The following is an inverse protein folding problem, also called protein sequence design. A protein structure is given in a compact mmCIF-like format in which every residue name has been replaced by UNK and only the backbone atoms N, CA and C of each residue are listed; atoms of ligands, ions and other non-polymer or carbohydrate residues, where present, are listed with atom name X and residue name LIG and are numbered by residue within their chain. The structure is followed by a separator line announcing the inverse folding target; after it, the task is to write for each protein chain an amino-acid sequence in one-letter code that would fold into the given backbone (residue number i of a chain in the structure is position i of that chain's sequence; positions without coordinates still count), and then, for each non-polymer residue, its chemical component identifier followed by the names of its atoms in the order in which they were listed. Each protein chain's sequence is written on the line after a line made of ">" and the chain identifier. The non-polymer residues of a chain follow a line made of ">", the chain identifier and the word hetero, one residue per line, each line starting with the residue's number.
data_IF_193683193740
#
_entry.id   IF_193683193740
#
_cell.length_a   1.000
_cell.length_b   1.000
_cell.length_c   1.000
_cell.angle_alpha   90.00
_cell.angle_beta   90.00
_cell.angle_gamma   90.00
#
_symmetry.space_group_name_H-M   'P 1'
#
loop_
_entity.id
_entity.type
_entity.pdbx_description
1 polymer ?
#
# COMPACT_ATOMS: atom_id res chain seq x y z
N UNK A 1 -5.36 -2.83 -5.07
CA UNK A 1 -6.97 -3.60 -4.73
C UNK A 1 -6.73 -5.07 -4.28
N UNK A 2 -6.28 -5.57 -5.44
CA UNK A 2 -6.28 -7.18 -5.69
C UNK A 2 -5.87 -7.87 -4.04
N UNK A 3 -5.01 -6.80 -3.42
CA UNK A 3 -4.34 -7.44 -2.55
C UNK A 3 -5.31 -7.21 -0.85
N UNK A 4 -6.19 -5.69 -0.92
CA UNK A 4 -7.10 -5.95 -0.23
C UNK A 4 -8.21 -6.62 -0.35
N UNK A 5 -8.38 -7.16 -1.67
CA UNK A 5 -9.83 -7.86 -1.49
C UNK A 5 -9.55 -9.48 -0.89
N UNK A 6 -8.45 -9.71 -1.49
CA UNK A 6 -7.70 -11.33 -0.82
C UNK A 6 -7.83 -11.00 0.82
N UNK A 7 -7.08 -10.15 0.90
CA UNK A 7 -6.85 -10.31 3.14
C UNK A 7 -8.09 -10.26 2.82
N UNK A 8 -9.22 -9.19 2.88
CA UNK A 8 -11.15 -9.01 3.01
C UNK A 8 -11.48 -10.82 2.97
N UNK A 9 -11.82 -11.25 2.05
CA UNK A 9 -12.01 -12.31 1.67
C UNK A 9 -11.67 -13.33 2.61
N UNK A 10 -10.29 -13.72 3.10
CA UNK A 10 -9.89 -14.19 3.90
C UNK A 10 -9.99 -14.12 5.73
N UNK A 11 -10.36 -12.52 5.82
CA UNK A 11 -10.20 -12.41 7.65
C UNK A 11 -11.15 -13.58 8.08
N UNK A 12 -12.29 -13.66 7.84
CA UNK A 12 -13.36 -15.06 8.56
C UNK A 12 -12.03 -16.63 9.16
N UNK A 13 -11.40 -16.93 8.07
CA UNK A 13 -10.44 -17.54 8.52
C UNK A 13 -8.75 -17.01 8.89
N UNK A 14 -8.14 -15.63 8.63
CA UNK A 14 -7.53 -15.49 9.47
C UNK A 14 -7.63 -14.93 10.96
N UNK A 15 -8.99 -15.01 11.08
CA UNK A 15 -9.56 -14.31 12.80
C UNK A 15 -9.37 -15.26 13.54
N UNK A 16 -10.10 -16.36 12.93
CA UNK A 16 -10.44 -18.01 13.50
C UNK A 16 -9.05 -18.32 13.66
N UNK A 17 -8.15 -18.26 12.92
CA UNK A 17 -6.50 -18.77 13.41
C UNK A 17 -6.43 -18.33 14.02
N UNK A 18 -6.39 -16.39 14.13
CA UNK A 18 -5.82 -16.13 15.23
C UNK A 18 -6.19 -16.24 16.83
N UNK A 19 -7.79 -16.39 17.07
CA UNK A 19 -8.13 -16.13 18.02
C UNK A 19 -7.69 -17.93 18.52
N UNK A 20 -7.46 -18.68 17.88
CA UNK A 20 -6.33 -20.13 18.22
C UNK A 20 -5.11 -19.78 19.02
N UNK A 21 -4.02 -19.17 18.05
CA UNK A 21 -2.80 -19.30 18.37
C UNK A 21 -2.25 -17.77 18.69
N UNK A 22 -2.97 -16.81 18.81
CA UNK A 22 -2.54 -15.79 18.65
C UNK A 22 -1.55 -15.14 17.87
N UNK A 23 -0.13 -13.93 18.53
CA UNK A 23 0.52 -13.73 17.76
C UNK A 23 1.57 -15.18 17.47
N UNK A 24 1.00 -16.26 17.84
CA UNK A 24 1.93 -17.60 16.81
C UNK A 24 1.47 -17.54 15.44
N UNK A 25 0.33 -16.95 15.17
CA UNK A 25 -0.03 -16.76 13.75
C UNK A 25 1.00 -15.90 12.84
N UNK A 26 1.33 -14.41 13.22
CA UNK A 26 2.18 -13.61 12.64
C UNK A 26 3.40 -14.44 12.41
N UNK A 27 3.98 -15.04 13.56
CA UNK A 27 5.41 -15.74 13.66
C UNK A 27 5.58 -16.64 12.48
N UNK A 28 4.42 -17.58 12.56
CA UNK A 28 4.25 -18.43 11.33
C UNK A 28 4.26 -18.41 9.88
N UNK A 29 3.69 -17.14 9.83
CA UNK A 29 3.32 -16.20 8.39
C UNK A 29 4.45 -15.59 7.83
N UNK A 30 5.44 -15.26 9.27
CA UNK A 30 6.75 -14.30 9.05
C UNK A 30 7.38 -15.57 8.72
N UNK A 31 8.00 -16.64 9.81
CA UNK A 31 8.49 -17.53 9.59
C UNK A 31 8.88 -18.28 7.84
N UNK A 32 7.39 -17.87 7.58
CA UNK A 32 7.13 -19.19 6.08
C UNK A 32 8.00 -18.07 4.97
N UNK A 33 7.49 -16.54 5.29
CA UNK A 33 7.58 -15.22 4.12
C UNK A 33 9.44 -15.20 4.20
N UNK A 34 10.24 -15.38 5.35
CA UNK A 34 11.64 -15.38 5.53
C UNK A 34 12.18 -16.27 4.86
N UNK A 35 11.34 -17.97 4.75
CA UNK A 35 12.00 -19.24 4.37
C UNK A 35 11.41 -19.11 2.87
N UNK A 36 10.87 -18.60 2.38
CA UNK A 36 10.41 -18.30 0.81
C UNK A 36 11.24 -17.23 0.42
N UNK A 37 12.02 -16.34 0.62
CA UNK A 37 12.61 -15.26 0.76
C UNK A 37 14.69 -15.68 0.13
N UNK A 38 14.82 -16.55 1.39
CA UNK A 38 15.87 -17.06 1.53
C UNK A 38 16.18 -18.29 0.41
N UNK A 39 15.08 -18.46 0.32
CA UNK A 39 15.11 -19.70 -0.69
C UNK A 39 14.83 -18.84 -1.93
N UNK A 40 14.12 -18.83 -2.37
CA UNK A 40 13.61 -17.75 -4.03
C UNK A 40 14.88 -16.86 -4.49
N UNK A 41 15.36 -15.53 -3.43
CA UNK A 41 16.78 -15.32 -3.65
C UNK A 41 18.17 -16.13 -3.78
N UNK A 42 18.47 -17.25 -2.30
CA UNK A 42 19.12 -17.52 -2.78
C UNK A 42 19.44 -18.78 -3.83
N UNK A 43 18.57 -19.20 -3.99
CA UNK A 43 18.46 -20.35 -5.08
C UNK A 43 18.23 -19.65 -6.84
N UNK A 44 18.13 -18.20 -6.66
CA UNK A 44 17.68 -17.41 -7.88
C UNK A 44 16.22 -18.22 -8.57
N UNK A 45 15.21 -18.52 -7.90
CA UNK A 45 14.05 -19.07 -8.17
C UNK A 45 12.65 -17.93 -8.13
N UNK A 46 12.81 -16.71 -9.22
CA UNK A 46 11.74 -15.64 -8.57
C UNK A 46 10.69 -16.17 -8.52
N UNK A 47 10.26 -17.09 -9.15
CA UNK A 47 8.66 -17.95 -9.30
C UNK A 47 8.29 -18.39 -7.89
N UNK A 48 9.47 -18.40 -7.05
CA UNK A 48 9.20 -19.14 -5.77
C UNK A 48 8.38 -17.47 -4.91
N UNK A 49 9.01 -16.56 -5.19
CA UNK A 49 8.99 -15.41 -4.72
C UNK A 49 7.47 -15.32 -4.76
N UNK A 50 6.96 -15.43 -5.01
CA UNK A 50 5.22 -14.81 -5.42
C UNK A 50 4.83 -16.28 -4.66
N UNK A 51 4.69 -16.95 -3.96
CA UNK A 51 4.55 -17.46 -2.80
C UNK A 51 4.21 -16.44 -1.53
N UNK A 52 5.04 -15.17 -1.76
CA UNK A 52 5.24 -14.03 -0.17
C UNK A 52 3.79 -13.10 -0.39
N UNK A 53 3.21 -13.37 -1.65
CA UNK A 53 1.83 -12.73 -1.63
C UNK A 53 1.10 -12.56 -0.26
N UNK A 54 0.94 -13.76 -0.27
CA UNK A 54 -1.20 -13.97 1.04
C UNK A 54 0.20 -13.95 2.49
N UNK A 55 1.47 -14.66 2.38
CA UNK A 55 1.82 -14.68 4.06
C UNK A 55 2.11 -12.99 4.94
N UNK A 56 2.91 -12.42 3.92
CA UNK A 56 3.14 -10.85 4.15
C UNK A 56 1.84 -9.77 4.55
N UNK A 57 1.25 -10.13 3.49
CA UNK A 57 -0.01 -9.29 3.81
C UNK A 57 -0.68 -9.89 4.72
N UNK A 58 -1.06 -10.79 4.94
CA UNK A 58 -1.89 -11.26 6.43
C UNK A 58 -1.10 -11.24 7.47
N UNK A 59 -0.20 -11.02 7.96
CA UNK A 59 0.98 -11.31 8.85
C UNK A 59 0.31 -9.77 8.97
N UNK A 60 0.78 -9.13 8.03
CA UNK A 60 1.06 -7.16 8.70
C UNK A 60 -0.44 -7.27 8.59
N UNK A 61 -1.74 -7.66 8.33
CA UNK A 61 -2.94 -7.58 8.81
C UNK A 61 -3.35 -8.22 10.19
N UNK A 62 -2.51 -9.38 10.80
CA UNK A 62 -2.66 -9.56 12.10
C UNK A 62 -2.13 -8.94 13.21
N UNK A 63 -1.03 -7.84 12.63
CA UNK A 63 -0.81 -7.10 13.84
C UNK A 63 -1.89 -6.61 14.35
N UNK A 64 -2.85 -5.96 12.98
CA UNK A 64 -4.54 -5.29 13.43
C UNK A 64 -5.04 -5.74 14.22
N UNK A 65 -5.04 -7.12 14.35
CA UNK A 65 -5.84 -7.76 15.63
C UNK A 65 -5.33 -7.57 16.59
N UNK A 66 -3.82 -8.14 16.97
CA UNK A 66 -2.79 -7.53 18.17
C UNK A 66 -3.26 -6.40 18.94
N UNK A 67 -3.31 -4.92 17.70
CA UNK A 67 -4.13 -4.15 18.68
C UNK A 67 -5.31 -3.67 18.64
N UNK A 68 -6.24 -4.52 18.24
CA UNK A 68 -7.63 -4.14 18.29
C UNK A 68 -7.94 -4.73 19.74
N UNK A 69 -7.09 -6.02 19.98
CA UNK A 69 -7.42 -6.44 21.21
C UNK A 69 -6.81 -5.63 22.29
N UNK A 70 -6.36 -4.89 22.17
CA UNK A 70 -5.74 -3.84 23.29
C UNK A 70 -4.78 -4.37 24.80
N UNK A 71 -4.63 -6.00 24.42
CA UNK A 71 -3.58 -6.00 25.30
C UNK A 71 -2.35 -6.21 24.80
N UNK A 72 -1.78 -5.04 23.85
CA UNK A 72 -0.23 -4.39 23.98
C UNK A 72 0.22 -3.58 24.96
N UNK A 73 0.84 -4.07 25.76
CA UNK A 73 1.97 -2.97 26.44
C UNK A 73 2.88 -2.64 25.93
N UNK A 74 3.14 -1.22 26.52
CA UNK A 74 4.42 -0.41 25.91
C UNK A 74 5.63 -1.13 25.19
N UNK A 75 5.82 -2.05 26.31
CA UNK A 75 7.05 -3.26 25.92
C UNK A 75 7.29 -3.97 24.84
N UNK A 76 6.12 -4.51 24.58
CA UNK A 76 5.59 -5.24 22.95
C UNK A 76 5.67 -4.19 22.16
N UNK A 77 4.94 -2.93 22.14
CA UNK A 77 4.73 -2.23 20.97
C UNK A 77 6.62 -1.77 20.51
N UNK A 78 7.31 -1.57 21.34
CA UNK A 78 8.52 -0.76 21.80
C UNK A 78 9.53 -1.95 21.19
N UNK A 79 9.53 -3.49 21.53
CA UNK A 79 10.09 -4.54 20.92
C UNK A 79 9.89 -5.12 18.86
N UNK A 80 8.36 -4.81 19.01
CA UNK A 80 8.21 -4.87 17.79
C UNK A 80 8.95 -3.72 16.66
N UNK A 81 8.95 -2.56 17.35
CA UNK A 81 9.52 -1.63 16.86
C UNK A 81 10.70 -2.22 16.56
N UNK A 82 11.91 -2.17 17.49
CA UNK A 82 13.06 -2.71 17.34
C UNK A 82 13.09 -3.85 16.68
N UNK A 83 12.40 -4.99 16.48
CA UNK A 83 12.50 -6.12 15.25
C UNK A 83 12.27 -5.15 14.36
N UNK A 84 11.70 -4.64 14.04
CA UNK A 84 11.05 -3.69 12.59
C UNK A 84 13.14 -3.23 11.73
N UNK A 85 13.12 -2.02 13.17
CA UNK A 85 14.29 -1.46 12.65
C UNK A 85 15.63 -2.26 12.10
N UNK A 86 15.30 -3.03 13.36
CA UNK A 86 16.90 -4.35 13.22
C UNK A 86 17.01 -5.35 11.99
N UNK A 87 15.47 -5.64 11.49
CA UNK A 87 15.76 -6.28 10.18
C UNK A 87 15.34 -5.74 8.94
N UNK A 88 15.37 -4.31 9.19
CA UNK A 88 15.14 -3.56 8.26
C UNK A 88 16.60 -2.88 7.66
N UNK A 89 17.65 -3.05 8.94
CA UNK A 89 19.38 -2.46 8.87
C UNK A 89 19.63 -4.02 8.20
N UNK A 90 19.41 -5.11 8.82
CA UNK A 90 20.11 -6.54 8.48
C UNK A 90 19.53 -6.45 6.83
N UNK A 91 18.30 -6.32 6.17
CA UNK A 91 18.01 -6.72 4.91
C UNK A 91 18.64 -5.19 3.86
N UNK A 92 18.48 -4.22 3.93
CA UNK A 92 19.19 -2.83 3.10
C UNK A 92 20.47 -3.18 3.29
N UNK A 93 21.07 -3.19 4.54
CA UNK A 93 22.55 -2.63 5.42
C UNK A 93 23.66 -4.13 4.78
N UNK A 94 23.01 -5.51 4.68
CA UNK A 94 24.15 -6.53 4.44
C UNK A 94 22.83 -7.70 3.48
N UNK A 95 21.78 -8.15 3.58
CA UNK A 95 21.49 -8.90 2.27
C UNK A 95 21.20 -8.43 1.04
N UNK A 96 21.58 -7.35 1.18
CA UNK A 96 21.40 -6.89 -0.21
C UNK A 96 20.17 -6.14 -1.14
N UNK A 97 19.36 -6.21 -0.38
CA UNK A 97 17.71 -6.11 -1.01
C UNK A 97 17.50 -4.36 -1.18
N UNK A 98 17.09 -3.79 -2.22
CA UNK A 98 16.85 -2.61 -2.21
C UNK A 98 16.37 -1.94 -1.83
N UNK A 99 16.89 -0.46 -1.54
CA UNK A 99 16.30 0.41 -0.60
C UNK A 99 14.71 0.78 -0.70
N UNK A 100 14.53 0.97 -2.25
CA UNK A 100 13.09 1.26 -2.76
C UNK A 100 11.86 0.51 -2.32
N UNK A 101 10.98 0.93 -1.92
CA UNK A 101 10.22 -0.43 -1.84
C UNK A 101 9.27 -0.95 -3.01
N UNK A 102 9.68 0.32 -4.20
CA UNK A 102 8.75 0.36 -5.06
C UNK A 102 9.64 -0.64 -6.39
N UNK A 103 8.85 -1.15 -7.25
CA UNK A 103 9.96 -1.40 -8.36
C UNK A 103 10.47 -0.10 -9.32
N UNK A 104 11.75 -0.29 -9.16
CA UNK A 104 12.74 0.71 -9.83
C UNK A 104 13.67 0.26 -11.30
N UNK A 105 13.35 0.71 -12.06
CA UNK A 105 14.45 0.44 -13.26
C UNK A 105 15.91 0.04 -12.58
N UNK A 106 16.74 -0.95 -13.28
CA UNK A 106 18.17 -1.16 -12.52
C UNK A 106 17.89 -2.20 -11.94
N UNK A 107 17.07 -2.13 -10.46
CA UNK A 107 17.42 -2.56 -9.47
C UNK A 107 17.20 -4.60 -9.56
N UNK A 108 18.33 -5.06 -8.92
CA UNK A 108 17.75 -6.74 -9.13
C UNK A 108 16.51 -7.03 -8.86
N UNK A 109 15.92 -7.07 -7.83
CA UNK A 109 14.55 -7.77 -7.72
C UNK A 109 13.69 -5.96 -6.83
N UNK A 110 12.65 -6.34 -7.38
CA UNK A 110 11.25 -4.86 -6.25
C UNK A 110 11.22 -5.69 -5.01
N UNK A 111 11.05 -5.18 -3.80
CA UNK A 111 10.24 -5.39 -2.47
C UNK A 111 8.88 -5.54 -2.53
N UNK A 112 8.63 -4.95 -3.84
CA UNK A 112 6.58 -5.43 -3.50
C UNK A 112 6.61 -6.23 -5.01
N UNK A 113 7.11 -6.90 -5.91
CA UNK A 113 6.86 -7.20 -7.18
C UNK A 113 7.92 -8.36 -7.02
N UNK A 114 7.47 -9.56 -6.60
CA UNK A 114 6.52 -10.14 -5.52
C UNK A 114 7.05 -9.39 -4.27
N UNK A 115 6.19 -9.41 -3.14
CA UNK A 115 6.64 -8.99 -1.81
C UNK A 115 7.56 -9.41 -1.42
N UNK A 116 8.80 -8.85 -0.15
CA UNK A 116 9.73 -9.30 0.24
C UNK A 116 9.55 -9.26 1.51
N UNK A 117 10.76 -9.81 2.63
CA UNK A 117 10.19 -9.53 4.08
C UNK A 117 10.58 -8.19 4.67
N UNK A 118 11.36 -7.26 3.51
CA UNK A 118 11.32 -5.98 3.42
C UNK A 118 10.02 -5.32 4.08
N UNK A 119 9.35 -5.28 3.31
CA UNK A 119 7.49 -5.55 3.39
C UNK A 119 7.15 -5.79 4.65
N UNK A 120 6.99 -6.50 5.32
CA UNK A 120 7.08 -7.23 6.42
C UNK A 120 7.88 -6.37 7.53
N UNK A 121 9.03 -5.95 7.79
CA UNK A 121 9.91 -5.42 8.20
C UNK A 121 9.75 -3.89 8.24
N UNK A 122 8.86 -3.24 7.04
CA UNK A 122 8.08 -2.07 7.32
C UNK A 122 7.04 -2.02 7.13
N UNK A 123 6.19 -2.93 7.41
CA UNK A 123 4.97 -3.36 8.01
C UNK A 123 4.79 -3.26 9.65
N UNK A 124 5.51 -4.15 10.22
CA UNK A 124 6.23 -4.02 11.69
C UNK A 124 6.83 -2.42 12.07
N UNK A 125 7.26 -1.81 11.56
CA UNK A 125 7.56 -0.19 12.12
C UNK A 125 6.50 0.43 12.06
N UNK A 126 5.81 0.39 10.32
CA UNK A 126 4.46 1.79 10.79
C UNK A 126 3.31 1.37 11.33
N UNK A 127 3.23 -0.16 12.04
CA UNK A 127 2.20 -0.53 13.35
C UNK A 127 2.63 -0.36 14.15
N UNK A 128 3.91 -0.07 14.87
CA UNK A 128 4.58 -0.08 15.81
C UNK A 128 4.75 1.53 16.15
N UNK A 129 5.13 2.23 15.36
CA UNK A 129 5.07 3.69 15.04
C UNK A 129 3.74 4.36 15.05
N UNK A 130 2.04 3.82 14.58
CA UNK A 130 0.98 4.01 15.16
C UNK A 130 0.72 3.73 16.49
N UNK A 131 0.75 2.90 17.04
CA UNK A 131 0.71 2.40 18.26
C UNK A 131 1.15 3.08 18.88
N UNK A 132 2.35 3.39 19.37
CA UNK A 132 2.98 4.14 19.94
C UNK A 132 2.48 5.88 20.04
N UNK A 133 2.10 6.32 18.61
CA UNK A 133 1.42 7.68 18.50
C UNK A 133 0.12 7.59 18.87
N UNK A 134 -0.86 6.63 18.83
CA UNK A 134 -2.38 6.79 18.72
C UNK A 134 -2.87 7.41 20.30
N UNK A 135 -1.90 7.44 21.10
CA UNK A 135 -2.81 8.13 22.51
C UNK A 135 -2.47 9.82 22.19
N UNK A 136 -1.28 10.38 21.75
CA UNK A 136 -0.93 11.82 21.54
C UNK A 136 -1.64 11.65 20.18
N UNK A 137 -2.16 11.01 19.31
CA UNK A 137 -2.54 11.51 17.89
C UNK A 137 -4.41 11.64 18.34
N UNK A 138 -4.60 10.91 18.96
CA UNK A 138 -5.88 10.46 19.42
C UNK A 138 -6.49 12.27 20.56
N UNK A 139 -5.58 12.38 20.97
CA UNK A 139 -6.12 13.25 22.12
C UNK A 139 -5.69 14.90 21.57
N UNK A 140 -4.77 14.61 20.44
CA UNK A 140 -4.69 15.88 19.41
C UNK A 140 -5.95 16.05 18.81
N UNK A 141 -6.24 14.98 17.70
CA UNK A 141 -7.84 14.28 17.53
C UNK A 141 -9.42 14.96 18.13
N UNK A 142 -9.27 15.20 19.30
CA UNK A 142 -10.36 15.94 20.06
C UNK A 142 -10.59 17.09 19.76
N UNK A 143 -9.69 17.66 19.04
CA UNK A 143 -9.93 19.57 18.73
C UNK A 143 -10.82 19.59 17.52
N UNK A 144 -11.52 20.67 17.61
CA UNK A 144 -12.84 20.73 16.47
C UNK A 144 -11.78 20.84 15.23
N UNK A 145 -10.83 21.52 14.99
CA UNK A 145 -10.27 21.93 14.05
C UNK A 145 -9.30 20.58 13.31
N UNK A 146 -8.49 19.94 13.87
CA UNK A 146 -8.05 18.58 13.14
C UNK A 146 -9.05 17.51 12.79
N UNK A 147 -10.13 17.47 13.80
CA UNK A 147 -11.17 16.66 13.32
C UNK A 147 -11.96 16.80 12.25
N UNK A 148 -12.35 18.02 12.28
CA UNK A 148 -13.01 18.70 11.06
C UNK A 148 -11.74 18.46 9.54
N UNK A 149 -10.78 18.79 9.69
CA UNK A 149 -9.77 18.31 8.40
C UNK A 149 -9.57 16.73 8.30
N UNK A 150 -9.63 15.87 9.20
CA UNK A 150 -9.43 14.94 8.98
C UNK A 150 -10.90 13.93 8.20
N UNK A 151 -12.04 14.66 9.17
CA UNK A 151 -13.17 13.87 7.91
C UNK A 151 -13.12 15.30 6.68
N UNK A 152 -12.82 16.10 6.07
CA UNK A 152 -13.17 16.91 5.52
C UNK A 152 -11.67 16.14 4.33
N UNK A 153 -10.88 15.38 4.55
CA UNK A 153 -9.83 14.84 3.64
C UNK A 153 -10.25 12.91 3.41
N UNK A 154 -10.92 12.55 4.28
CA UNK A 154 -11.33 11.10 4.32
C UNK A 154 -12.71 11.34 3.22
N UNK A 155 -13.45 12.48 3.39
CA UNK A 155 -14.56 12.63 2.36
C UNK A 155 -14.23 12.74 0.65
N UNK A 156 -12.74 12.85 1.19
CA UNK A 156 -12.27 12.91 -0.84
C UNK A 156 -11.29 12.20 -1.37
N UNK A 157 -11.26 10.88 -0.13
CA UNK A 157 -9.64 10.25 -0.39
C UNK A 157 -10.03 9.25 -1.57
N UNK A 158 -10.41 9.03 -1.83
CA UNK A 158 -10.52 8.36 -3.60
C UNK A 158 -10.74 9.38 -4.45
N UNK A 159 -11.13 10.39 -4.33
CA UNK A 159 -10.76 11.44 -5.52
C UNK A 159 -9.06 11.67 -5.77
N UNK A 160 -8.57 11.99 -4.42
CA UNK A 160 -6.97 12.02 -4.27
C UNK A 160 -6.10 10.75 -4.50
N UNK A 161 -6.44 9.89 -4.33
CA UNK A 161 -6.01 8.68 -4.03
C UNK A 161 -6.08 7.99 -6.31
N UNK A 162 -7.33 8.14 -6.74
CA UNK A 162 -7.21 8.42 -8.16
C UNK A 162 -6.36 9.24 -8.90
N UNK A 163 -6.59 10.19 -8.38
CA UNK A 163 -5.93 11.97 -9.39
C UNK A 163 -4.96 11.84 -8.97
N UNK A 164 -3.95 11.50 -8.00
CA UNK A 164 -2.83 11.96 -7.65
C UNK A 164 -1.77 11.42 -8.29
N UNK A 165 -1.70 10.44 -9.12
CA UNK A 165 -0.72 9.72 -10.19
C UNK A 165 -0.49 10.62 -12.14
N UNK A 166 -2.11 11.52 -12.05
CA UNK A 166 -2.29 11.90 -12.78
C UNK A 166 -1.43 13.59 -12.54
N UNK A 167 -1.58 14.03 -11.65
CA UNK A 167 -1.19 15.14 -10.68
C UNK A 167 0.46 14.88 -10.78
N UNK A 168 1.14 14.12 -10.53
CA UNK A 168 2.37 13.61 -10.34
C UNK A 168 2.81 13.48 -11.95
N UNK A 169 2.07 13.00 -12.64
CA UNK A 169 2.91 13.02 -14.31
C UNK A 169 2.68 14.00 -15.02
N UNK A 170 1.74 15.15 -14.75
CA UNK A 170 1.05 15.98 -15.41
C UNK A 170 2.33 17.41 -14.83
N UNK A 171 2.75 17.14 -13.27
CA UNK A 171 3.71 18.29 -12.49
C UNK A 171 4.85 18.02 -13.11
N UNK A 172 5.41 16.41 -13.61
CA UNK A 172 7.15 16.24 -13.79
C UNK A 172 7.26 16.76 -15.47
N UNK A 173 5.98 16.55 -16.44
CA UNK A 173 5.70 16.38 -17.42
C UNK A 173 6.29 18.19 -17.77
N UNK A 174 5.46 19.27 -17.25
CA UNK A 174 5.85 20.29 -16.78
C UNK A 174 7.16 20.87 -16.45
N UNK A 175 7.54 20.33 -15.52
CA UNK A 175 9.34 20.69 -14.75
C UNK A 175 9.83 20.18 -16.17
N UNK A 176 9.97 19.05 -16.43
CA UNK A 176 11.12 18.41 -17.35
C UNK A 176 10.81 19.76 -19.22
N UNK A 177 9.19 20.26 -19.64
CA UNK A 177 9.31 20.94 -20.23
C UNK A 177 9.93 22.85 -19.92
N UNK A 178 9.96 22.85 -18.67
CA UNK A 178 10.76 23.84 -18.33
C UNK A 178 12.29 23.86 -17.50
N UNK A 179 12.65 22.75 -18.05
CA UNK A 179 14.46 22.57 -17.91
C UNK A 179 14.49 22.05 -16.39
N UNK A 180 13.47 20.98 -16.30
CA UNK A 180 13.62 19.88 -15.69
C UNK A 180 14.13 20.47 -13.70
N UNK A 181 13.28 21.35 -13.81
CA UNK A 181 13.18 21.81 -11.68
C UNK A 181 13.66 20.96 -11.02
N UNK A 182 14.07 20.65 -9.64
CA UNK A 182 14.49 19.38 -9.06
C UNK A 182 13.91 18.24 -9.74
N UNK A 183 14.31 17.84 -10.83
CA UNK A 183 14.68 16.67 -11.50
C UNK A 183 16.60 15.82 -11.58
N UNK A 184 17.12 17.48 -12.01
CA UNK A 184 18.16 17.14 -11.80
C UNK A 184 19.44 17.17 -11.25
N UNK A 185 18.38 17.23 -9.34
CA UNK A 185 19.41 17.25 -8.58
C UNK A 185 19.47 15.71 -7.88
N UNK A 186 20.75 15.21 -7.79
CA UNK A 186 20.96 13.69 -7.37
C UNK A 186 20.47 13.55 -5.77
N UNK A 187 19.26 12.69 -6.21
CA UNK A 187 18.78 11.66 -4.60
C UNK A 187 19.21 11.70 -3.34
N UNK A 188 19.09 12.56 -2.74
CA UNK A 188 19.78 12.15 -1.14
C UNK A 188 20.88 13.59 -0.77
N UNK A 189 20.87 14.60 -1.77
CA UNK A 189 22.04 15.17 -1.33
C UNK A 189 21.09 16.77 -0.10
N UNK A 190 21.56 17.60 0.03
CA UNK A 190 21.04 18.87 0.97
C UNK A 190 19.87 19.66 -0.23
N UNK A 191 20.59 19.63 -1.27
CA UNK A 191 19.80 19.91 -2.35
C UNK A 191 18.05 19.32 -2.80
N UNK A 192 18.23 18.12 -2.81
CA UNK A 192 17.24 17.43 -3.03
C UNK A 192 16.00 17.63 -2.32
N UNK A 193 16.57 17.41 -0.59
CA UNK A 193 15.41 17.52 0.46
C UNK A 193 14.96 19.03 0.43
N UNK A 194 15.85 20.09 0.03
CA UNK A 194 15.26 21.18 0.02
C UNK A 194 13.96 21.75 -1.19
N UNK A 195 14.20 20.89 -2.26
CA UNK A 195 12.94 20.75 -2.80
C UNK A 195 11.62 20.04 -3.22
N UNK A 196 11.81 19.17 -1.75
CA UNK A 196 10.71 18.49 -1.17
C UNK A 196 9.43 18.93 -1.12
N UNK A 197 9.66 20.33 -0.35
CA UNK A 197 8.39 21.03 0.37
C UNK A 197 8.01 21.49 -1.29
N UNK A 198 8.36 22.00 -1.59
CA UNK A 198 8.51 23.02 -2.97
C UNK A 198 6.99 21.77 -4.19
N UNK A 199 7.69 20.50 -4.08
CA UNK A 199 7.21 19.43 -4.61
C UNK A 199 5.77 19.02 -3.97
N UNK A 200 6.05 18.82 -2.62
CA UNK A 200 4.78 18.15 -1.97
C UNK A 200 3.69 20.11 -2.17
N UNK A 201 4.02 20.89 -2.02
CA UNK A 201 3.08 21.72 -2.53
C UNK A 201 2.53 22.19 -3.73
N UNK A 202 3.24 21.62 -4.75
CA UNK A 202 2.91 22.20 -6.33
C UNK A 202 1.78 20.96 -6.61
N UNK A 203 2.32 19.64 -5.92
CA UNK A 203 1.56 18.64 -5.98
C UNK A 203 -0.21 18.73 -5.11
N UNK A 204 0.42 19.24 -4.21
CA UNK A 204 -1.55 19.52 -3.29
C UNK A 204 -1.43 20.77 -4.24
N UNK A 205 -1.69 22.07 -4.94
CA UNK A 205 -1.97 22.93 -5.39
C UNK A 205 -2.61 22.06 -6.87
N UNK A 206 -1.93 21.41 -7.10
CA UNK A 206 -2.53 20.98 -8.67
C UNK A 206 -3.64 20.10 -8.11
N UNK A 207 -3.49 19.43 -7.61
CA UNK A 207 -4.71 18.47 -6.86
C UNK A 207 -5.89 18.62 -6.86
N UNK A 208 -5.86 20.20 -6.11
CA UNK A 208 -6.96 20.85 -5.68
C UNK A 208 -8.26 21.45 -6.49
N UNK A 209 -8.04 21.57 -8.01
CA UNK A 209 -9.09 21.27 -8.83
C UNK A 209 -9.84 20.26 -9.54
N UNK A 210 -8.98 19.26 -9.42
CA UNK A 210 -9.37 17.56 -9.42
C UNK A 210 -10.21 17.39 -8.19
N UNK A 211 -10.10 17.68 -6.81
CA UNK A 211 -10.79 17.22 -5.72
C UNK A 211 -12.26 18.29 -5.62
N UNK A 212 -12.18 19.58 -6.01
CA UNK A 212 -12.84 20.35 -6.31
C UNK A 212 -14.31 19.95 -7.68
N UNK A 213 -13.21 19.37 -8.48
CA UNK A 213 -14.38 18.51 -9.65
C UNK A 213 -15.33 17.74 -9.24
N UNK A 214 -14.04 16.80 -9.21
CA UNK A 214 -14.49 15.22 -8.86
C UNK A 214 -15.56 14.93 -7.71
N UNK A 215 -14.63 15.99 -6.23
CA UNK A 215 -15.14 15.03 -5.15
C UNK A 215 -16.65 15.25 -4.68
N UNK A 216 -17.31 16.04 -5.63
CA UNK A 216 -18.86 15.95 -5.61
C UNK A 216 -19.23 14.62 -6.19
N UNK A 217 -18.61 14.05 -6.36
CA UNK A 217 -19.28 12.32 -7.14
C UNK A 217 -19.26 11.89 -5.55
N UNK A 218 -17.97 11.99 -4.71
CA UNK A 218 -17.82 11.41 -3.73
C UNK A 218 -19.00 11.64 -2.89
N UNK A 219 -18.99 12.91 -2.21
CA UNK A 219 -19.48 12.85 -1.16
C UNK A 219 -20.95 12.95 -1.76
N UNK A 220 -21.51 13.44 -2.52
CA UNK A 220 -22.84 12.86 -3.09
C UNK A 220 -23.93 11.29 -3.12
N UNK A 221 -22.71 10.41 -2.45
CA UNK A 221 -23.27 9.08 -2.91
C UNK A 221 -24.21 9.02 -1.82
N UNK A 222 -25.36 9.38 -1.58
CA UNK A 222 -26.48 8.80 -0.76
C UNK A 222 -26.53 7.20 -1.05
N UNK A 223 -26.03 6.01 -0.69
CA UNK A 223 -26.88 5.18 -0.10
C UNK A 223 -28.04 4.88 -0.58
N UNK A 224 -28.43 5.04 -2.00
CA UNK A 224 -29.99 4.39 -1.74
C UNK A 224 -29.83 3.00 -1.45
N UNK A 225 -30.35 2.91 -0.70
CA UNK A 225 -30.68 0.93 -0.45
C UNK A 225 -31.03 0.09 -1.76
N UNK A 226 -30.43 0.15 -2.86
CA UNK A 226 -30.62 -0.86 -3.32
C UNK A 226 -30.71 -2.29 -2.81
N UNK A 227 -31.60 -3.07 -3.02
CA UNK A 227 -31.47 -4.45 -2.28
C UNK A 227 -30.07 -4.89 -2.69
N UNK A 228 -29.55 -5.13 -1.30
CA UNK A 228 -27.68 -5.83 -1.35
C UNK A 228 -27.61 -6.73 -2.61
N UNK A 229 -26.92 -6.31 -3.46
CA UNK A 229 -26.36 -7.67 -4.51
C UNK A 229 -26.25 -9.10 -3.40
N UNK A 230 -26.75 -10.36 -3.93
CA UNK A 230 -26.49 -11.82 -3.20
C UNK A 230 -25.25 -11.79 -2.82
N UNK A 231 -24.70 -12.13 -1.98
CA UNK A 231 -23.40 -12.89 -1.30
C UNK A 231 -22.44 -13.77 -2.86
N UNK A 232 -23.26 -14.44 -4.02
CA UNK A 232 -23.35 -14.92 -4.84
C UNK A 232 -22.83 -13.66 -6.04
N UNK A 233 -23.38 -12.60 -6.44
CA UNK A 233 -23.11 -12.09 -7.18
C UNK A 233 -21.64 -10.93 -6.11
N UNK A 234 -21.74 -10.64 -5.05
CA UNK A 234 -20.15 -9.88 -4.76
C UNK A 234 -19.35 -10.77 -4.64
N UNK A 235 -19.53 -12.13 -4.58
CA UNK A 235 -18.12 -13.17 -4.70
C UNK A 235 -17.64 -12.62 -6.37
N UNK A 236 -18.64 -13.32 -7.28
CA UNK A 236 -18.60 -13.49 -8.29
C UNK A 236 -17.56 -11.98 -9.20
N UNK A 237 -18.24 -11.08 -8.74
CA UNK A 237 -17.53 -9.68 -8.87
C UNK A 237 -16.16 -9.37 -8.36
N UNK A 238 -16.09 -9.90 -7.32
CA UNK A 238 -14.64 -9.78 -6.70
C UNK A 238 -13.81 -10.56 -7.46
N UNK A 239 -14.40 -11.49 -7.85
CA UNK A 239 -13.37 -12.75 -8.44
C UNK A 239 -12.75 -12.08 -9.88
N UNK A 240 -13.97 -11.66 -10.52
CA UNK A 240 -13.75 -11.50 -11.90
C UNK A 240 -12.69 -9.65 -11.36
N UNK A 241 -12.98 -8.76 -10.89
CA UNK A 241 -12.34 -7.86 -10.48
C UNK A 241 -10.87 -7.68 -10.22
N UNK A 242 -10.53 -9.22 -9.58
CA UNK A 242 -8.93 -9.30 -9.29
C UNK A 242 -8.52 -9.75 -10.30
N UNK A 243 -9.25 -11.02 -11.45
CA UNK A 243 -8.78 -11.06 -12.18
C UNK A 243 -8.24 -10.39 -13.05
N UNK A 244 -9.77 -9.25 -13.59
CA UNK A 244 -8.96 -8.02 -14.56
C UNK A 244 -7.96 -7.26 -14.06
N UNK A 245 -7.99 -6.89 -13.17
CA UNK A 245 -6.55 -6.68 -11.79
C UNK A 245 -5.42 -6.93 -12.32
N UNK A 246 -5.56 -8.61 -12.08
CA UNK A 246 -4.12 -9.21 -12.46
C UNK A 246 -4.09 -9.12 -13.79
N UNK A 247 -4.74 -9.42 -14.74
CA UNK A 247 -4.40 -8.91 -16.26
C UNK A 247 -3.78 -7.92 -16.57
N UNK A 248 -4.79 -6.37 -16.11
CA UNK A 248 -4.01 -5.59 -15.95
C UNK A 248 -2.50 -5.40 -15.32
N UNK A 249 -2.05 -5.77 -14.46
CA UNK A 249 -1.02 -5.74 -14.05
C UNK A 249 -0.09 -6.64 -14.14
N UNK A 250 -0.70 -7.61 -15.08
CA UNK A 250 0.90 -8.40 -15.64
C UNK A 250 1.09 -7.89 -17.36
N UNK A 251 -0.06 -7.45 -17.83
CA UNK A 251 0.00 -7.08 -19.06
C UNK A 251 0.14 -5.06 -19.79
N UNK A 252 -0.20 -4.78 -18.86
CA UNK A 252 0.20 -3.10 -18.71
C UNK A 252 -1.86 -2.75 -19.74
N UNK A 253 -1.65 -1.22 -19.59
CA UNK A 253 -2.63 -1.20 -20.33
C UNK A 253 -2.55 -0.75 -21.86
N UNK A 254 -1.39 -0.50 -22.29
CA UNK A 254 -0.62 -1.24 -23.83
C UNK A 254 -1.10 -2.68 -24.57
N UNK A 255 -1.48 -2.09 -25.63
CA UNK A 255 -1.45 -3.47 -26.11
C UNK A 255 -0.47 -3.04 -27.21
N UNK A 256 0.10 -3.93 -28.16
CA UNK A 256 1.19 -3.79 -29.48
C UNK A 256 0.17 -3.83 -30.70
N UNK A 257 -1.39 -4.22 -30.65
CA UNK A 257 -2.79 -3.92 -31.46
C UNK A 257 -2.96 -2.45 -31.30
N UNK A 258 -3.43 -1.83 -32.86
CA UNK A 258 -4.14 -0.92 -32.87
C UNK A 258 -5.92 -0.95 -32.24
N UNK A 259 -6.41 -0.21 -31.14
CA UNK A 259 -5.67 1.18 -31.10
C UNK A 259 -4.52 1.09 -29.86
N UNK A 260 -3.75 0.49 -29.39
CA UNK A 260 -3.06 0.56 -28.70
C UNK A 260 -3.32 0.25 -27.29
N UNK A 261 -4.27 -0.57 -27.10
CA UNK A 261 -5.41 -0.36 -25.51
C UNK A 261 -5.72 -1.44 -25.27
N UNK A 262 -5.92 -2.09 -23.95
CA UNK A 262 -6.08 -3.56 -23.58
C UNK A 262 -7.58 -3.37 -22.63
N UNK A 263 -8.22 -3.55 -24.44
CA UNK A 263 -9.85 -3.58 -23.58
C UNK A 263 -10.51 -4.76 -22.84
N UNK A 264 -9.75 -5.85 -23.04
CA UNK A 264 -9.95 -7.40 -22.10
C UNK A 264 -10.10 -6.98 -21.14
N UNK A 265 -9.05 -6.11 -20.29
CA UNK A 265 -8.30 -6.18 -18.97
C UNK A 265 -9.10 -5.14 -18.64
N UNK A 266 -9.40 -3.97 -19.38
CA UNK A 266 -10.32 -2.84 -18.85
C UNK A 266 -11.60 -2.93 -18.67
N UNK A 267 -12.47 -3.72 -19.50
CA UNK A 267 -13.50 -4.05 -19.22
C UNK A 267 -14.18 -4.75 -18.18
N UNK A 268 -12.93 -6.18 -17.66
CA UNK A 268 -13.14 -6.96 -17.04
C UNK A 268 -12.77 -6.15 -15.48
N UNK A 269 -12.32 -4.59 -15.52
CA UNK A 269 -12.21 -3.97 -14.02
C UNK A 269 -13.52 -3.22 -13.73
N UNK A 270 -14.33 -3.22 -15.09
CA UNK A 270 -15.08 -1.54 -14.69
C UNK A 270 -16.93 -2.80 -14.44
N UNK A 271 -16.73 -4.16 -14.87
CA UNK A 271 -18.07 -4.57 -14.01
C UNK A 271 -18.03 -5.31 -12.83
#
# INVERSE_FOLDING_TARGET
>A
LAVYIMVTLVVPVSFAIWEKIGLWSVAILAAFAITVDLVGIGLNQGWLRWANYAPIWLAVHQLGYWWWRGAVGKGGIILLFLIGVIWMFVLLGYAGYPTSMVSVPGEAFSNTRPPTTAMLALGALQVSVLMLLASPVNAWLQRETPWATVILLAQHIMTIYLWHLTVVITVAGLSLAFGGIGFRVEPGTAAWWSYRPLWIALLTVFLLPFIAMFGRFESGARLHRTSGAGLMQAGLGAVVTCAGLTVLALTGMSADRFPGFNWIACTLTVE
#
